data_IF_746577974611
#
_entry.id   IF_746577974611
#
_cell.length_a   1.000
_cell.length_b   1.000
_cell.length_c   1.000
_cell.angle_alpha   90.00
_cell.angle_beta   90.00
_cell.angle_gamma   90.00
#
_symmetry.space_group_name_H-M   'P 1'
#
loop_
_entity.id
_entity.type
_entity.pdbx_description
1 polymer ?
#
# COMPACT_ATOMS: atom_id res chain seq x y z
N UNK A 1 -9.20 -38.31 13.81
CA UNK A 1 -9.34 -37.01 14.05
C UNK A 1 -7.92 -35.91 14.46
N UNK A 2 -6.75 -36.95 13.74
CA UNK A 2 -5.26 -36.94 14.47
C UNK A 2 -4.39 -37.00 12.99
N UNK A 3 -4.52 -37.37 11.81
CA UNK A 3 -4.37 -36.99 10.47
C UNK A 3 -4.05 -35.89 9.83
N UNK A 4 -4.77 -35.01 9.98
CA UNK A 4 -4.92 -33.81 9.60
C UNK A 4 -3.77 -32.71 10.37
N UNK A 5 -3.27 -33.16 11.37
CA UNK A 5 -2.39 -32.39 11.89
C UNK A 5 -0.84 -32.66 11.45
N UNK A 6 -0.41 -33.71 10.64
CA UNK A 6 0.65 -34.50 10.50
C UNK A 6 1.05 -33.89 8.66
N UNK A 7 -0.19 -33.73 7.81
CA UNK A 7 0.09 -32.76 6.76
C UNK A 7 0.93 -31.49 6.79
N UNK A 8 0.43 -30.63 7.75
CA UNK A 8 1.06 -29.30 7.63
C UNK A 8 2.19 -29.22 8.52
N UNK A 9 2.83 -30.16 9.26
CA UNK A 9 4.62 -30.43 9.07
C UNK A 9 5.33 -31.06 8.21
N UNK A 10 4.76 -31.53 7.47
CA UNK A 10 5.60 -31.71 6.08
C UNK A 10 6.09 -30.57 5.13
N UNK A 11 5.23 -29.76 5.47
CA UNK A 11 5.51 -28.27 3.84
C UNK A 11 6.70 -27.51 4.53
N UNK A 12 6.43 -27.65 6.08
CA UNK A 12 7.41 -26.50 6.59
C UNK A 12 8.78 -26.64 6.51
N UNK A 13 9.10 -28.12 6.25
CA UNK A 13 10.18 -28.41 6.55
C UNK A 13 11.10 -28.82 5.04
N UNK A 14 10.00 -28.46 3.69
CA UNK A 14 10.13 -28.54 2.08
C UNK A 14 11.06 -26.93 2.01
N UNK A 15 10.79 -26.56 2.34
CA UNK A 15 11.17 -24.95 2.15
C UNK A 15 13.03 -24.61 2.65
N UNK A 16 13.27 -24.96 3.17
CA UNK A 16 14.04 -24.49 4.17
C UNK A 16 15.43 -25.65 3.13
N UNK A 17 15.01 -27.13 3.00
CA UNK A 17 16.08 -27.65 2.12
C UNK A 17 16.87 -26.89 0.68
N UNK A 18 15.56 -25.84 -0.08
CA UNK A 18 15.84 -25.58 -1.14
C UNK A 18 17.10 -24.76 -1.05
N UNK A 19 16.91 -23.85 0.28
CA UNK A 19 18.04 -22.88 0.21
C UNK A 19 19.65 -23.09 0.76
N UNK A 20 19.70 -24.39 1.05
CA UNK A 20 20.71 -25.36 1.32
C UNK A 20 21.28 -25.32 0.19
N UNK A 21 20.55 -25.88 -0.55
CA UNK A 21 21.12 -26.72 -2.08
C UNK A 21 22.06 -25.73 -2.84
N UNK A 22 21.42 -24.68 -3.00
CA UNK A 22 22.13 -23.50 -3.65
C UNK A 22 23.11 -22.59 -3.03
N UNK A 23 23.40 -22.92 -1.64
CA UNK A 23 25.02 -22.34 -1.44
C UNK A 23 25.75 -23.62 -1.43
N UNK A 24 25.52 -24.75 -1.47
CA UNK A 24 26.19 -25.80 -1.70
C UNK A 24 27.34 -26.48 -3.37
N UNK A 25 25.93 -25.88 -4.50
CA UNK A 25 26.90 -25.85 -5.94
C UNK A 25 27.51 -24.54 -6.20
N UNK A 26 27.58 -23.60 -5.39
CA UNK A 26 28.41 -22.41 -5.69
C UNK A 26 29.76 -22.56 -5.16
N UNK A 27 30.24 -24.08 -4.16
CA UNK A 27 31.59 -23.79 -3.57
C UNK A 27 32.07 -25.14 -4.30
N UNK A 28 31.74 -26.16 -5.60
CA UNK A 28 32.28 -27.04 -6.18
C UNK A 28 33.05 -26.94 -7.17
N UNK A 29 33.01 -25.68 -7.95
CA UNK A 29 33.97 -25.02 -8.88
C UNK A 29 35.49 -24.99 -9.05
N UNK A 30 36.18 -26.35 -8.02
CA UNK A 30 37.70 -26.28 -8.19
C UNK A 30 38.75 -26.63 -9.47
N UNK A 31 38.61 -25.48 -10.13
CA UNK A 31 39.53 -25.82 -10.98
C UNK A 31 40.61 -24.51 -10.47
N UNK A 32 42.26 -25.43 -10.45
CA UNK A 32 43.45 -24.61 -9.75
C UNK A 32 44.15 -23.05 -10.49
N UNK A 33 44.42 -22.69 -9.36
CA UNK A 33 44.86 -21.54 -9.58
C UNK A 33 44.51 -19.92 -9.52
N UNK A 34 44.12 -19.11 -8.24
CA UNK A 34 44.72 -18.15 -7.71
C UNK A 34 43.44 -17.21 -7.80
N UNK A 35 42.45 -17.56 -6.97
CA UNK A 35 41.12 -17.14 -6.80
C UNK A 35 40.71 -16.93 -5.56
N UNK A 36 41.64 -16.60 -4.30
CA UNK A 36 41.11 -16.34 -2.62
C UNK A 36 40.48 -15.41 -2.48
N UNK A 37 40.47 -14.12 -3.64
CA UNK A 37 39.55 -13.10 -3.59
C UNK A 37 37.98 -13.05 -3.71
N UNK A 38 37.82 -13.88 -4.79
CA UNK A 38 36.68 -13.93 -5.60
C UNK A 38 35.86 -15.00 -4.85
N UNK A 39 35.81 -15.75 -4.55
CA UNK A 39 34.92 -16.65 -4.00
C UNK A 39 34.46 -16.16 -2.34
N UNK A 40 35.37 -15.27 -1.79
CA UNK A 40 34.85 -14.78 -0.49
C UNK A 40 34.36 -13.40 -0.66
N UNK A 41 33.90 -12.75 -1.91
CA UNK A 41 33.23 -11.39 -2.39
C UNK A 41 31.76 -12.20 -3.22
N UNK A 42 31.65 -13.21 -3.90
CA UNK A 42 30.68 -13.92 -4.04
C UNK A 42 29.75 -14.60 -2.85
N UNK A 43 30.29 -14.98 -2.10
CA UNK A 43 29.54 -15.62 -0.82
C UNK A 43 29.20 -14.50 0.01
N UNK A 44 30.40 -13.38 0.13
CA UNK A 44 29.70 -11.87 0.90
C UNK A 44 28.38 -11.31 -0.09
N UNK A 45 28.73 -11.82 -1.16
CA UNK A 45 27.15 -10.68 -2.01
C UNK A 45 25.92 -11.86 -2.00
N UNK A 46 26.16 -13.23 -2.10
CA UNK A 46 24.75 -13.83 -1.83
C UNK A 46 24.46 -13.46 -0.34
N UNK A 47 25.38 -13.93 0.82
CA UNK A 47 24.64 -13.97 2.34
C UNK A 47 24.05 -12.30 2.57
N UNK A 48 24.60 -11.37 1.47
CA UNK A 48 24.02 -9.92 1.99
C UNK A 48 22.76 -9.61 1.43
N UNK A 49 22.84 -10.30 -0.15
CA UNK A 49 21.48 -10.69 -0.89
C UNK A 49 20.81 -11.27 0.06
N UNK A 50 20.57 -12.53 0.28
CA UNK A 50 19.98 -13.76 0.96
C UNK A 50 19.64 -12.37 2.68
N UNK A 51 20.36 -12.03 3.56
CA UNK A 51 19.79 -11.46 4.57
C UNK A 51 18.81 -9.80 4.36
N UNK A 52 19.44 -9.35 3.20
CA UNK A 52 18.65 -8.22 2.46
C UNK A 52 17.25 -8.59 2.32
N UNK A 53 17.17 -9.66 1.35
CA UNK A 53 15.91 -10.20 1.10
C UNK A 53 15.14 -10.61 2.05
N UNK A 54 15.56 -11.09 3.31
CA UNK A 54 14.87 -11.69 4.60
C UNK A 54 14.41 -10.43 5.72
N UNK A 55 15.42 -9.59 5.62
CA UNK A 55 14.95 -8.49 6.32
C UNK A 55 14.24 -7.48 5.22
N UNK A 56 14.18 -7.67 4.32
CA UNK A 56 12.52 -6.71 3.43
C UNK A 56 11.82 -7.70 3.26
N UNK A 57 11.35 -9.02 3.37
CA UNK A 57 10.58 -9.92 3.44
C UNK A 57 10.11 -9.87 4.90
N UNK A 58 10.65 -9.47 5.92
CA UNK A 58 9.84 -10.42 6.83
C UNK A 58 9.39 -8.87 7.76
N UNK A 59 10.13 -7.88 7.09
CA UNK A 59 9.47 -6.52 7.48
C UNK A 59 8.28 -5.84 6.67
N UNK A 60 8.16 -6.36 5.58
CA UNK A 60 7.20 -5.87 4.80
C UNK A 60 5.82 -6.82 3.97
N UNK A 61 5.76 -7.58 4.77
CA UNK A 61 4.81 -8.68 4.79
C UNK A 61 3.69 -9.48 5.88
N UNK A 62 2.43 -9.38 5.38
CA UNK A 62 1.43 -9.33 5.76
C UNK A 62 1.76 -10.30 7.39
N UNK A 63 2.20 -10.38 8.14
CA UNK A 63 2.76 -11.44 9.30
C UNK A 63 1.24 -11.23 10.07
N UNK A 64 0.56 -12.36 10.34
CA UNK A 64 -0.49 -12.83 11.07
C UNK A 64 0.21 -12.93 12.73
N UNK A 65 1.50 -13.43 13.20
CA UNK A 65 1.76 -13.94 14.28
C UNK A 65 2.14 -12.70 14.80
N UNK A 66 2.93 -11.42 14.24
CA UNK A 66 3.15 -10.10 14.84
C UNK A 66 2.13 -9.43 15.49
N UNK A 67 0.98 -10.05 15.05
CA UNK A 67 -0.45 -9.57 15.44
C UNK A 67 -1.45 -10.36 16.10
N UNK A 68 -1.41 -11.30 16.71
CA UNK A 68 -1.79 -12.38 17.18
C UNK A 68 -2.48 -11.85 18.45
N UNK A 69 -1.02 -11.31 19.56
CA UNK A 69 -1.34 -10.94 20.93
C UNK A 69 -1.44 -9.12 21.02
N UNK A 70 -1.73 -8.71 19.90
CA UNK A 70 -2.29 -7.22 19.22
C UNK A 70 -3.75 -6.88 19.61
N UNK A 71 -4.35 -6.34 20.25
CA UNK A 71 -5.45 -5.51 20.37
C UNK A 71 -5.60 -4.37 18.92
N UNK A 72 -6.47 -4.98 17.82
CA UNK A 72 -6.67 -3.72 16.95
C UNK A 72 -6.98 -2.20 17.28
N UNK A 73 -6.37 -1.38 16.67
CA UNK A 73 -6.79 0.00 17.31
C UNK A 73 -7.94 0.64 17.15
N UNK A 74 -8.49 1.40 17.82
CA UNK A 74 -9.98 2.00 17.49
C UNK A 74 -10.61 1.01 17.28
N UNK A 75 -11.15 -0.03 18.35
CA UNK A 75 -11.65 -1.02 18.00
C UNK A 75 -12.15 -1.80 16.90
N UNK A 76 -10.76 -2.19 16.09
CA UNK A 76 -10.74 -2.79 15.03
C UNK A 76 -10.93 -1.72 13.55
N UNK A 77 -11.09 -0.79 13.79
CA UNK A 77 -11.28 0.44 12.86
C UNK A 77 -9.90 0.82 12.05
N UNK A 78 -8.56 0.28 13.10
CA UNK A 78 -7.27 0.66 12.24
C UNK A 78 -7.24 2.35 12.28
N UNK A 79 -7.93 3.21 11.96
CA UNK A 79 -7.77 4.24 11.91
C UNK A 79 -9.36 4.92 12.64
N UNK A 80 -8.88 6.09 13.35
CA UNK A 80 -10.29 7.02 13.87
C UNK A 80 -11.41 7.07 12.49
N UNK A 81 -12.30 8.10 13.22
CA UNK A 81 -13.21 8.58 12.02
C UNK A 81 -13.03 9.31 11.10
N UNK A 82 -11.86 10.05 11.61
CA UNK A 82 -11.52 11.11 11.35
C UNK A 82 -9.92 11.35 11.16
N UNK A 83 -9.13 11.90 10.17
CA UNK A 83 -7.68 11.84 10.59
C UNK A 83 -7.71 12.24 9.69
N UNK A 84 -6.40 12.90 9.19
CA UNK A 84 -5.50 13.30 8.84
C UNK A 84 -3.86 12.68 8.04
N UNK A 85 -4.33 12.87 6.40
CA UNK A 85 -3.06 12.37 5.95
C UNK A 85 -2.14 12.81 5.80
N UNK A 86 -0.56 13.05 5.53
CA UNK A 86 0.50 13.73 5.36
C UNK A 86 1.45 13.00 4.50
N UNK A 87 1.46 13.49 3.34
CA UNK A 87 2.99 12.98 2.33
C UNK A 87 4.15 12.93 3.06
N UNK A 88 4.77 11.97 3.10
CA UNK A 88 6.18 11.31 3.73
C UNK A 88 7.33 12.03 2.72
N UNK A 89 8.02 13.24 2.25
CA UNK A 89 8.71 12.88 0.78
C UNK A 89 10.08 12.48 1.43
N UNK A 90 10.71 11.48 1.29
CA UNK A 90 12.30 11.00 1.20
C UNK A 90 13.08 11.49 0.81
N UNK A 91 14.49 12.16 0.67
CA UNK A 91 15.21 12.74 0.00
C UNK A 91 16.06 11.71 -0.89
N UNK A 92 16.33 10.51 -0.72
CA UNK A 92 17.24 9.61 -1.03
C UNK A 92 16.08 8.53 -1.93
N UNK A 93 15.17 8.24 -1.50
CA UNK A 93 14.71 6.42 -1.94
C UNK A 93 13.21 7.53 -2.66
N UNK A 94 13.13 7.50 -3.82
CA UNK A 94 11.99 7.87 -4.82
C UNK A 94 11.01 7.12 -4.71
N UNK A 95 11.64 5.54 -5.11
CA UNK A 95 10.41 4.33 -5.53
C UNK A 95 9.57 4.14 -4.40
N UNK A 96 9.35 4.86 -3.25
CA UNK A 96 8.58 4.36 -1.74
C UNK A 96 8.23 6.02 -1.57
N UNK A 97 6.45 5.39 -1.46
CA UNK A 97 6.23 6.58 -1.03
C UNK A 97 5.70 6.48 0.52
N UNK A 98 5.68 7.05 1.33
CA UNK A 98 5.10 6.92 2.58
C UNK A 98 3.90 8.25 3.08
N UNK A 99 2.72 7.64 3.24
CA UNK A 99 2.13 8.71 4.05
C UNK A 99 1.28 8.93 5.22
N UNK A 100 2.44 9.38 6.37
CA UNK A 100 1.27 9.50 7.88
C UNK A 100 0.16 10.00 8.46
N UNK A 101 -0.22 9.23 8.67
CA UNK A 101 -1.60 9.38 9.50
C UNK A 101 -1.84 10.25 11.25
N UNK A 102 -2.16 11.04 11.04
CA UNK A 102 -2.34 11.53 12.33
C UNK A 102 -3.89 11.39 12.96
N UNK A 103 -4.29 11.32 14.14
CA UNK A 103 -5.57 11.54 14.70
C UNK A 103 -6.08 13.17 14.94
N UNK A 104 -7.36 13.29 15.03
CA UNK A 104 -7.97 14.54 15.37
C UNK A 104 -7.18 15.31 16.44
N UNK A 105 -6.39 15.21 17.54
CA UNK A 105 -5.21 15.56 18.15
C UNK A 105 -3.69 15.74 17.66
N UNK A 106 -3.43 15.59 16.12
CA UNK A 106 -2.26 14.96 15.79
C UNK A 106 -1.63 14.47 15.90
N UNK A 107 -1.87 13.77 16.73
CA UNK A 107 -0.86 12.49 17.08
C UNK A 107 -0.84 11.32 16.46
N UNK A 108 0.30 11.07 16.04
CA UNK A 108 0.68 10.15 14.80
C UNK A 108 0.30 8.43 15.12
N UNK A 109 -0.32 8.03 14.23
CA UNK A 109 -1.14 6.76 14.68
C UNK A 109 0.07 5.77 13.62
N UNK A 110 0.17 5.95 12.78
CA UNK A 110 1.16 4.84 11.95
C UNK A 110 1.06 5.67 10.63
N UNK A 111 1.34 4.93 9.50
CA UNK A 111 1.41 5.58 7.76
C UNK A 111 0.85 4.41 6.71
N UNK A 112 0.43 4.86 5.83
CA UNK A 112 0.10 4.02 4.55
C UNK A 112 1.83 3.76 3.85
N UNK A 113 2.28 2.77 3.13
CA UNK A 113 3.58 2.83 1.99
C UNK A 113 3.06 2.34 0.72
N UNK A 114 3.25 2.96 0.01
CA UNK A 114 3.60 2.49 -1.18
C UNK A 114 5.02 2.36 -1.83
N UNK A 115 5.07 0.97 -2.10
CA UNK A 115 6.32 0.24 -3.12
C UNK A 115 6.53 -0.07 -3.85
N UNK A 116 7.10 0.86 -5.12
CA UNK A 116 7.16 0.27 -6.41
C UNK A 116 8.73 0.25 -6.46
N UNK A 117 9.10 -1.53 -6.36
CA UNK A 117 10.32 -1.57 -6.59
C UNK A 117 9.48 -2.74 -7.86
N UNK A 118 10.28 -2.62 -9.27
CA UNK A 118 10.12 -3.42 -10.42
C UNK A 118 9.42 -4.88 -10.28
N UNK A 119 9.84 -5.63 -8.86
CA UNK A 119 9.71 -7.19 -8.46
C UNK A 119 8.85 -7.32 -7.38
N UNK A 120 8.64 -6.23 -6.77
CA UNK A 120 7.95 -6.04 -5.52
C UNK A 120 6.98 -4.75 -5.76
N UNK A 121 5.96 -4.92 -6.10
CA UNK A 121 4.78 -3.72 -5.96
C UNK A 121 3.94 -4.03 -4.58
N UNK A 122 4.12 -3.09 -3.47
CA UNK A 122 3.19 -3.54 -2.25
C UNK A 122 2.62 -2.06 -1.92
N UNK A 123 1.35 -1.65 -1.32
CA UNK A 123 0.40 -0.77 -0.53
C UNK A 123 -0.05 -1.59 0.43
N UNK A 124 -0.17 -0.70 1.40
CA UNK A 124 -0.19 -1.19 2.56
C UNK A 124 -0.52 -0.38 3.75
N UNK A 125 -0.84 -0.66 5.10
CA UNK A 125 -0.73 0.44 6.52
C UNK A 125 0.10 -0.27 7.77
N UNK A 126 0.93 0.46 8.26
CA UNK A 126 2.09 0.01 9.17
C UNK A 126 1.37 1.35 10.40
N UNK A 127 1.23 0.57 11.76
CA UNK A 127 0.89 1.57 12.62
C UNK A 127 2.35 2.16 12.94
N UNK A 128 2.18 3.03 14.25
CA UNK A 128 3.16 3.80 14.51
C UNK A 128 4.38 2.20 15.55
N UNK A 129 4.44 1.34 15.77
CA UNK A 129 5.05 0.66 16.12
C UNK A 129 5.69 -0.14 14.74
N UNK A 130 5.10 0.30 13.81
CA UNK A 130 5.55 -0.42 12.43
C UNK A 130 4.87 -2.32 12.34
N UNK A 131 4.14 -2.37 12.93
CA UNK A 131 3.00 -3.91 12.26
C UNK A 131 2.40 -3.68 11.47
N UNK A 132 2.19 -3.88 10.49
CA UNK A 132 1.61 -4.23 9.49
C UNK A 132 0.17 -4.61 9.42
N UNK A 133 -0.76 -4.16 9.37
CA UNK A 133 -2.29 -4.52 10.03
C UNK A 133 -3.30 -4.58 8.49
N UNK A 134 -2.76 -4.25 7.55
CA UNK A 134 -3.83 -4.75 5.92
C UNK A 134 -2.26 -4.60 4.75
N UNK A 135 -2.91 -5.40 3.70
CA UNK A 135 -1.66 -5.55 2.23
C UNK A 135 -2.69 -5.36 1.57
N UNK A 136 -2.91 -4.15 0.48
CA UNK A 136 -3.71 -4.22 -0.86
C UNK A 136 -2.56 -4.87 -1.42
N UNK A 137 -3.07 -6.08 -2.95
CA UNK A 137 -2.83 -6.37 -3.63
C UNK A 137 -2.88 -6.58 -4.52
N UNK A 138 -2.12 -6.06 -5.79
CA UNK A 138 -3.15 -6.76 -6.96
C UNK A 138 -4.26 -7.41 -7.50
N UNK A 139 -4.96 -7.27 -7.76
CA UNK A 139 -5.97 -8.60 -8.32
C UNK A 139 -5.56 -9.31 -9.22
N UNK A 140 -4.58 -8.92 -10.13
CA UNK A 140 -3.73 -10.22 -11.07
C UNK A 140 -2.59 -9.31 -11.56
N UNK A 141 -1.42 -10.32 -11.95
CA UNK A 141 -0.47 -9.84 -12.51
C UNK A 141 -0.35 -8.85 -13.47
N UNK A 142 -2.07 -8.80 -14.52
CA UNK A 142 -2.19 -7.85 -15.35
C UNK A 142 -2.23 -6.56 -14.74
N UNK A 143 -2.74 -6.46 -14.05
CA UNK A 143 -2.89 -5.27 -12.79
C UNK A 143 -2.27 -4.20 -12.34
N UNK A 144 -1.02 -4.95 -12.38
CA UNK A 144 0.13 -4.18 -12.19
C UNK A 144 0.96 -3.53 -13.32
N UNK A 145 0.06 -3.93 -14.81
CA UNK A 145 0.38 -3.09 -16.05
C UNK A 145 -0.80 -1.79 -15.89
N UNK A 146 -0.46 -0.62 -15.93
CA UNK A 146 -1.15 0.52 -16.06
C UNK A 146 -1.76 0.21 -17.92
N UNK A 147 -2.82 0.67 -17.80
CA UNK A 147 -4.11 1.16 -17.45
C UNK A 147 -4.19 1.08 -15.44
N UNK A 148 -4.69 -0.39 -15.92
CA UNK A 148 -5.96 -0.95 -14.79
C UNK A 148 -5.86 -1.08 -13.50
N UNK A 149 -6.38 -0.03 -12.84
CA UNK A 149 -5.95 -0.64 -11.16
C UNK A 149 -7.13 -1.27 -10.60
N UNK A 150 -6.57 -2.17 -10.41
CA UNK A 150 -7.23 -3.27 -9.11
C UNK A 150 -6.61 -3.77 -8.16
N UNK A 151 -6.95 -4.05 -6.96
CA UNK A 151 -6.68 -4.54 -5.86
C UNK A 151 -7.80 -4.96 -4.78
N UNK A 152 -7.30 -6.20 -4.44
CA UNK A 152 -7.72 -6.88 -3.31
C UNK A 152 -6.65 -6.55 -1.92
N UNK A 153 -8.06 -6.10 -1.28
CA UNK A 153 -7.26 -5.16 -0.14
C UNK A 153 -8.06 -6.17 1.15
N UNK A 154 -7.37 -6.58 2.18
CA UNK A 154 -7.86 -7.53 3.30
C UNK A 154 -6.86 -7.47 4.71
N UNK A 155 -7.52 -7.18 5.82
CA UNK A 155 -6.53 -6.93 6.80
C UNK A 155 -5.42 -8.63 6.82
N UNK A 156 -4.19 -8.65 7.98
CA UNK A 156 -3.67 -9.71 7.82
C UNK A 156 -4.16 -10.45 8.77
N UNK A 157 -4.55 -9.94 10.15
CA UNK A 157 -5.12 -10.85 11.43
C UNK A 157 -6.82 -11.30 10.37
N UNK A 158 -7.13 -10.99 9.26
CA UNK A 158 -8.75 -11.91 9.09
C UNK A 158 -8.06 -13.36 9.12
N UNK A 159 -9.53 -13.92 9.64
CA UNK A 159 -9.23 -15.40 9.55
C UNK A 159 -8.84 -15.74 11.20
N UNK A 160 -8.15 -15.12 12.03
CA UNK A 160 -8.26 -14.99 13.48
C UNK A 160 -9.13 -15.74 13.83
N UNK A 161 -8.83 -16.32 15.25
CA UNK A 161 -9.97 -16.63 15.92
C UNK A 161 -10.65 -15.55 16.63
N UNK A 162 -12.14 -15.81 15.96
CA UNK A 162 -12.89 -14.18 16.01
C UNK A 162 -13.22 -12.72 15.51
N UNK A 163 -12.16 -13.51 14.08
CA UNK A 163 -11.83 -11.85 13.74
C UNK A 163 -12.33 -12.02 12.24
N UNK A 164 -13.01 -11.09 11.88
CA UNK A 164 -13.62 -11.20 10.38
C UNK A 164 -12.71 -11.26 9.21
N UNK A 165 -13.07 -12.32 8.32
CA UNK A 165 -12.05 -12.75 6.96
C UNK A 165 -12.97 -11.75 5.75
N UNK A 166 -13.26 -10.72 6.15
CA UNK A 166 -13.83 -9.50 4.91
C UNK A 166 -13.07 -9.29 3.69
N UNK A 167 -12.81 -9.62 2.59
CA UNK A 167 -12.18 -9.02 1.63
C UNK A 167 -12.72 -7.90 0.82
N UNK A 168 -12.05 -7.15 0.61
CA UNK A 168 -12.32 -5.64 -0.59
C UNK A 168 -12.26 -5.59 -1.84
N UNK A 169 -12.64 -5.93 -2.61
CA UNK A 169 -12.25 -5.99 -3.95
C UNK A 169 -12.85 -4.63 -4.42
N UNK A 170 -11.37 -3.44 -4.98
CA UNK A 170 -11.29 -2.54 -5.49
C UNK A 170 -11.14 -2.94 -7.28
N UNK A 171 -12.36 -2.17 -8.09
CA UNK A 171 -11.92 -2.07 -9.44
C UNK A 171 -12.07 -0.62 -9.67
N UNK A 172 -11.05 -0.42 -11.31
CA UNK A 172 -11.81 1.02 -11.56
C UNK A 172 -12.72 0.73 -12.50
N UNK A 173 -13.56 1.92 -12.68
CA UNK A 173 -14.29 1.90 -14.11
C UNK A 173 -14.10 2.81 -15.00
N UNK A 174 -13.07 2.16 -16.06
CA UNK A 174 -12.21 2.75 -17.40
C UNK A 174 -13.45 3.35 -18.22
N UNK A 175 -14.49 2.64 -18.34
CA UNK A 175 -15.05 2.76 -19.81
C UNK A 175 -16.25 4.22 -19.68
N UNK A 176 -16.66 4.46 -18.53
CA UNK A 176 -17.12 5.71 -18.02
C UNK A 176 -16.52 7.02 -18.45
N UNK A 177 -15.20 7.03 -18.33
CA UNK A 177 -14.38 8.38 -18.71
C UNK A 177 -13.66 8.25 -19.85
N UNK A 178 -14.55 8.45 -20.85
CA UNK A 178 -13.67 7.91 -22.09
C UNK A 178 -12.21 8.28 -22.38
N UNK A 179 -11.33 7.54 -22.59
CA UNK A 179 -10.35 7.31 -22.42
C UNK A 179 -9.56 8.12 -23.92
N UNK A 180 -10.58 8.76 -24.82
CA UNK A 180 -9.85 9.54 -25.61
C UNK A 180 -10.13 11.23 -25.41
N UNK A 181 -10.94 11.63 -24.48
CA UNK A 181 -10.69 12.78 -24.61
C UNK A 181 -10.11 13.61 -23.63
N UNK A 182 -9.72 12.76 -22.30
CA UNK A 182 -9.50 13.38 -20.76
C UNK A 182 -7.34 13.21 -21.18
N UNK A 183 -6.49 14.25 -21.50
CA UNK A 183 -5.45 14.30 -21.20
C UNK A 183 -4.84 14.89 -20.05
N UNK A 184 -5.69 15.52 -19.00
CA UNK A 184 -5.36 16.65 -17.64
C UNK A 184 -6.50 16.31 -16.83
N UNK A 185 -6.38 16.00 -15.83
CA UNK A 185 -7.26 16.32 -15.06
C UNK A 185 -8.66 15.12 -15.04
N UNK A 186 -8.80 14.10 -15.22
CA UNK A 186 -9.62 13.05 -15.07
C UNK A 186 -10.26 12.82 -13.54
N UNK A 187 -11.24 12.66 -14.06
CA UNK A 187 -11.88 12.41 -12.53
C UNK A 187 -11.82 10.70 -12.42
N UNK A 188 -12.02 10.15 -11.56
CA UNK A 188 -10.99 8.62 -11.88
C UNK A 188 -12.38 8.13 -10.62
N UNK A 189 -13.11 6.90 -11.39
CA UNK A 189 -14.29 6.45 -11.05
C UNK A 189 -13.93 4.70 -10.51
N UNK A 190 -13.98 4.09 -9.13
CA UNK A 190 -14.15 3.12 -8.63
C UNK A 190 -14.96 2.18 -8.21
N UNK A 191 -15.28 1.34 -8.04
CA UNK A 191 -16.01 0.49 -7.74
C UNK A 191 -15.33 -0.44 -6.54
N UNK A 192 -16.17 -0.68 -4.99
CA UNK A 192 -15.63 -1.23 -4.00
C UNK A 192 -16.81 -2.70 -4.06
N UNK A 193 -16.68 -3.88 -4.33
CA UNK A 193 -17.31 -4.72 -4.06
C UNK A 193 -16.57 -5.39 -2.14
N UNK A 194 -17.65 -5.79 -1.69
CA UNK A 194 -17.36 -6.73 0.04
C UNK A 194 -17.53 -8.44 -0.59
N UNK A 195 -16.25 -8.91 0.25
CA UNK A 195 -16.67 -10.39 -0.16
C UNK A 195 -16.21 -10.96 1.57
N UNK A 196 -17.07 -11.95 1.70
CA UNK A 196 -16.58 -12.87 3.06
C UNK A 196 -15.64 -13.78 2.50
N UNK A 197 -14.39 -13.99 2.77
CA UNK A 197 -13.50 -15.00 2.33
C UNK A 197 -13.41 -16.17 3.75
N UNK A 198 -12.69 -17.26 3.60
CA UNK A 198 -12.51 -18.20 4.52
C UNK A 198 -10.89 -17.86 4.89
N UNK A 199 -10.22 -17.85 4.15
CA UNK A 199 -9.18 -17.82 4.14
C UNK A 199 -7.99 -15.74 3.60
N UNK A 200 -6.80 -15.77 3.93
CA UNK A 200 -6.14 -14.70 2.86
C UNK A 200 -6.49 -15.01 1.37
N UNK A 201 -6.51 -14.13 0.84
CA UNK A 201 -6.19 -14.68 -0.86
C UNK A 201 -5.12 -14.10 -1.58
N UNK A 202 -4.55 -15.00 -1.97
CA UNK A 202 -3.41 -14.93 -2.82
C UNK A 202 -3.31 -14.27 -4.18
N UNK A 203 -2.39 -13.82 -4.51
CA UNK A 203 -2.29 -12.97 -6.17
C UNK A 203 -2.30 -14.16 -7.02
N UNK A 204 -3.71 -14.26 -7.77
CA UNK A 204 -3.74 -15.05 -9.13
C UNK A 204 -3.04 -14.68 -10.37
N UNK A 205 -3.14 -15.32 -11.47
CA UNK A 205 -2.30 -14.65 -12.84
C UNK A 205 -3.44 -13.50 -13.57
N UNK A 206 -5.07 -13.97 -13.04
CA UNK A 206 -6.25 -13.18 -13.73
C UNK A 206 -7.11 -12.64 -12.67
N UNK A 207 -8.12 -11.98 -12.37
CA UNK A 207 -8.92 -11.97 -11.11
C UNK A 207 -9.93 -12.85 -11.73
N UNK A 208 -10.66 -13.26 -10.40
CA UNK A 208 -11.67 -14.00 -10.72
C UNK A 208 -13.12 -13.83 -11.89
N UNK A 209 -13.70 -14.25 -12.50
CA UNK A 209 -14.53 -13.59 -13.39
C UNK A 209 -15.19 -12.56 -12.54
N UNK A 210 -15.69 -13.02 -11.30
CA UNK A 210 -16.83 -12.31 -10.63
C UNK A 210 -16.28 -11.22 -9.64
N UNK A 211 -14.91 -10.68 -10.06
CA UNK A 211 -14.23 -9.81 -9.74
C UNK A 211 -15.09 -8.00 -9.45
N UNK A 212 -15.18 -7.61 -8.55
CA UNK A 212 -15.39 -6.21 -8.73
C UNK A 212 -17.22 -6.41 -9.20
N UNK A 213 -17.61 -7.52 -9.32
CA UNK A 213 -19.04 -8.02 -9.65
C UNK A 213 -20.00 -7.40 -8.80
N UNK A 214 -20.86 -6.26 -8.31
CA UNK A 214 -21.80 -6.08 -7.43
C UNK A 214 -21.00 -5.25 -6.44
N UNK A 215 -20.89 -3.61 -7.04
CA UNK A 215 -20.12 -2.79 -6.13
C UNK A 215 -21.06 -2.46 -4.87
N UNK A 216 -20.69 -2.58 -3.81
CA UNK A 216 -21.77 -1.70 -2.57
C UNK A 216 -21.24 -0.57 -2.15
N UNK A 217 -20.29 -0.18 -2.66
CA UNK A 217 -19.78 1.43 -2.89
C UNK A 217 -18.96 2.03 -4.06
N UNK A 218 -19.29 3.03 -4.57
CA UNK A 218 -18.60 3.78 -5.55
C UNK A 218 -17.31 4.93 -4.99
N UNK A 219 -16.62 4.74 -5.57
CA UNK A 219 -15.78 6.22 -5.13
C UNK A 219 -15.28 6.80 -6.46
N UNK A 220 -15.60 8.25 -6.41
CA UNK A 220 -15.23 8.97 -6.99
C UNK A 220 -13.74 10.02 -6.35
N UNK A 221 -12.94 10.36 -7.76
CA UNK A 221 -11.97 11.32 -7.78
C UNK A 221 -12.14 12.31 -8.07
N UNK A 222 -12.30 13.65 -8.24
CA UNK A 222 -12.38 14.48 -8.71
C UNK A 222 -10.96 15.91 -8.66
N UNK A 223 -10.94 15.96 -9.53
CA UNK A 223 -9.10 16.76 -9.41
C UNK A 223 -9.38 18.23 -9.80
N UNK A 224 -8.79 18.99 -9.74
CA UNK A 224 -8.70 20.82 -10.12
C UNK A 224 -6.74 21.40 -9.70
N UNK A 225 -7.28 21.60 -10.91
CA UNK A 225 -5.47 22.54 -10.30
C UNK A 225 -5.85 23.99 -9.65
N UNK A 226 -4.53 23.73 -8.73
CA UNK A 226 -4.41 24.58 -7.64
C UNK A 226 -3.05 25.54 -7.46
N UNK A 227 -2.65 26.70 -7.56
CA UNK A 227 -1.76 27.61 -7.22
C UNK A 227 -0.91 26.71 -5.76
N UNK A 228 0.41 26.70 -6.28
CA UNK A 228 1.05 26.19 -5.26
C UNK A 228 2.31 27.02 -5.46
N UNK A 229 2.56 27.02 -4.02
CA UNK A 229 4.26 27.44 -3.80
C UNK A 229 5.38 26.22 -4.67
N UNK A 230 6.10 26.57 -5.66
CA UNK A 230 7.55 25.37 -6.21
C UNK A 230 8.57 26.00 -5.58
N UNK A 231 9.50 25.26 -5.03
CA UNK A 231 11.20 25.82 -4.59
C UNK A 231 11.24 25.09 -3.24
N UNK A 232 12.50 24.76 -2.77
CA UNK A 232 13.28 24.54 -1.46
C UNK A 232 13.44 26.06 -1.10
N UNK A 233 13.30 26.00 0.29
CA UNK A 233 13.98 27.48 0.66
C UNK A 233 15.04 26.91 1.54
N UNK A 234 16.07 26.61 0.54
CA UNK A 234 17.52 25.92 1.00
C UNK A 234 18.74 26.94 0.87
N UNK A 235 18.49 28.13 0.20
CA UNK A 235 19.53 29.36 0.33
C UNK A 235 18.62 30.78 -0.06
N UNK A 236 19.51 31.58 -0.46
CA UNK A 236 19.19 32.75 -1.29
C UNK A 236 18.26 32.61 -2.24
N UNK A 237 17.43 32.76 -2.25
CA UNK A 237 16.14 32.89 -3.63
C UNK A 237 16.60 32.66 -4.59
N UNK A 238 17.14 31.38 -5.02
CA UNK A 238 17.37 30.96 -6.59
C UNK A 238 16.24 30.06 -7.05
N UNK A 239 15.45 29.64 -6.38
CA UNK A 239 14.30 29.09 -7.06
C UNK A 239 13.12 28.60 -6.58
N UNK A 240 12.50 29.97 -5.29
CA UNK A 240 11.23 30.66 -5.27
C UNK A 240 10.53 31.03 -6.36
N UNK A 241 9.56 30.01 -6.60
CA UNK A 241 8.81 29.86 -8.10
C UNK A 241 7.26 29.68 -7.48
N UNK A 242 6.35 30.48 -8.45
CA UNK A 242 4.87 29.86 -7.99
C UNK A 242 4.73 28.57 -8.91
N UNK A 243 4.10 27.58 -9.07
CA UNK A 243 3.70 26.67 -9.80
C UNK A 243 2.22 26.03 -9.47
N UNK A 244 1.61 25.19 -10.37
CA UNK A 244 0.30 24.65 -10.28
C UNK A 244 0.50 23.39 -10.09
N UNK A 245 -0.51 22.72 -9.04
CA UNK A 245 -0.48 21.07 -8.50
C UNK A 245 -1.62 20.79 -8.59
N UNK A 246 -1.91 19.79 -9.16
CA UNK A 246 -3.42 18.79 -9.07
C UNK A 246 -3.89 19.16 -7.63
N UNK A 247 -5.03 19.28 -7.26
CA UNK A 247 -6.11 19.28 -5.87
C UNK A 247 -7.17 17.97 -6.10
N UNK A 248 -7.06 17.23 -5.32
CA UNK A 248 -7.68 15.84 -5.42
C UNK A 248 -8.65 15.99 -4.38
N UNK A 249 -10.16 15.54 -4.49
CA UNK A 249 -11.05 15.32 -3.94
C UNK A 249 -11.23 14.03 -3.83
N UNK A 250 -11.99 13.24 -2.83
CA UNK A 250 -12.35 11.72 -3.00
C UNK A 250 -14.28 11.66 -2.40
N UNK A 251 -14.66 11.37 -3.12
CA UNK A 251 -16.26 11.01 -2.43
C UNK A 251 -16.62 9.78 -2.80
N UNK A 252 -16.54 9.20 -1.52
CA UNK A 252 -17.15 7.75 -1.15
C UNK A 252 -18.90 7.43 -0.99
N UNK A 253 -19.48 6.82 -2.04
CA UNK A 253 -20.73 6.78 -1.93
C UNK A 253 -21.42 5.31 -1.83
N UNK A 254 -22.36 5.06 -1.23
CA UNK A 254 -22.73 3.75 -1.17
C UNK A 254 -24.10 3.67 -3.07
N UNK A 255 -23.48 2.33 -3.40
CA UNK A 255 -23.64 2.11 -4.66
C UNK A 255 -25.45 2.34 -4.91
N UNK A 256 -25.84 1.29 -4.10
CA UNK A 256 -27.63 1.01 -4.55
C UNK A 256 -28.47 2.59 -3.79
N UNK A 257 -27.90 3.20 -2.79
CA UNK A 257 -28.41 4.30 -1.96
C UNK A 257 -27.97 5.85 -2.97
N UNK A 258 -27.12 5.78 -3.46
CA UNK A 258 -26.60 6.92 -3.70
C UNK A 258 -25.84 7.83 -2.65
N UNK A 259 -25.94 7.20 -0.97
CA UNK A 259 -25.53 8.75 0.34
C UNK A 259 -24.32 8.40 0.16
N UNK A 260 -23.95 9.29 0.50
CA UNK A 260 -22.28 10.05 0.59
C UNK A 260 -22.14 9.31 2.40
N UNK A 261 -20.90 8.62 1.86
CA UNK A 261 -20.63 7.61 3.34
C UNK A 261 -18.85 8.42 3.59
N UNK A 262 -18.38 8.56 3.09
CA UNK A 262 -17.04 10.05 3.67
C UNK A 262 -16.40 10.47 2.48
N UNK A 263 -16.15 11.55 2.73
CA UNK A 263 -14.90 12.36 1.73
C UNK A 263 -13.81 12.71 2.16
N UNK A 264 -13.07 12.74 1.19
CA UNK A 264 -11.46 13.25 1.98
C UNK A 264 -11.25 14.58 1.16
N UNK A 265 -10.70 15.37 1.24
CA UNK A 265 -10.07 16.19 0.10
C UNK A 265 -8.13 17.01 1.17
N UNK A 266 -8.05 16.97 -0.34
CA UNK A 266 -6.45 17.30 -0.54
C UNK A 266 -6.12 18.69 -0.11
N UNK A 267 -5.20 19.08 0.75
CA UNK A 267 -4.51 20.18 0.56
C UNK A 267 -3.73 20.56 0.82
N UNK A 268 -2.50 21.67 -0.18
CA UNK A 268 -1.44 21.57 0.54
C UNK A 268 -0.79 22.78 1.40
N UNK A 269 0.09 21.96 2.17
CA UNK A 269 1.27 22.61 3.22
C UNK A 269 2.36 22.85 2.72
N UNK A 270 3.03 24.04 3.28
CA UNK A 270 4.81 24.23 3.38
C UNK A 270 5.30 23.62 4.70
N UNK A 271 6.24 22.29 4.59
CA UNK A 271 6.42 21.71 5.29
C UNK A 271 7.44 22.53 6.42
N UNK A 272 7.74 21.69 7.45
CA UNK A 272 8.83 22.12 8.51
C UNK A 272 10.24 22.96 7.89
N UNK A 273 11.29 23.68 8.56
CA UNK A 273 12.47 23.94 8.26
C UNK A 273 13.42 22.03 7.98
N UNK A 274 12.95 21.43 8.81
CA UNK A 274 13.54 20.17 8.91
C UNK A 274 13.09 19.22 7.63
N UNK A 275 12.18 19.73 6.89
CA UNK A 275 11.57 18.93 5.59
C UNK A 275 11.99 19.86 4.66
N UNK A 276 13.12 20.93 4.36
CA UNK A 276 13.28 21.71 3.41
C UNK A 276 12.09 22.60 2.71
N UNK A 277 11.24 22.96 3.66
CA UNK A 277 10.22 23.60 3.63
C UNK A 277 9.43 23.39 2.28
N UNK A 278 9.08 22.31 1.99
CA UNK A 278 8.72 21.66 0.56
C UNK A 278 7.07 21.80 0.90
N UNK A 279 6.32 21.72 -0.25
CA UNK A 279 4.79 21.87 -0.55
C UNK A 279 4.49 20.27 -0.73
N UNK A 280 4.11 19.75 1.09
CA UNK A 280 3.60 18.30 1.43
C UNK A 280 2.13 18.39 0.88
N UNK A 281 1.33 17.33 0.16
CA UNK A 281 0.28 16.81 -0.08
C UNK A 281 -0.03 16.27 1.20
N UNK A 282 -1.76 16.91 1.61
CA UNK A 282 -2.05 17.18 3.34
C UNK A 282 -3.69 16.16 3.02
N UNK A 283 -3.72 15.35 3.02
CA UNK A 283 -5.71 15.04 3.32
C UNK A 283 -6.22 15.21 4.72
N UNK A 284 -7.74 15.93 4.60
CA UNK A 284 -8.41 15.50 5.75
C UNK A 284 -9.78 14.89 5.02
N UNK A 285 -9.64 13.68 5.86
CA UNK A 285 -10.63 12.68 5.56
C UNK A 285 -11.58 12.38 6.61
N UNK A 286 -12.68 12.62 6.46
CA UNK A 286 -13.68 12.71 7.38
C UNK A 286 -15.14 11.45 6.79
N UNK A 287 -15.37 10.73 7.61
CA UNK A 287 -16.43 9.69 7.80
C UNK A 287 -18.08 10.13 8.03
N UNK A 288 -18.73 10.16 7.40
CA UNK A 288 -19.89 11.16 7.59
C UNK A 288 -20.79 9.96 8.21
N UNK A 289 -20.88 8.16 8.09
CA UNK A 289 -21.63 7.26 8.26
C UNK A 289 -20.98 6.08 8.85
N UNK A 290 -20.49 6.47 10.11
CA UNK A 290 -19.87 5.11 10.81
C UNK A 290 -20.20 4.06 10.88
N UNK A 291 -19.89 3.30 10.28
CA UNK A 291 -19.99 1.42 10.35
C UNK A 291 -20.69 0.98 9.01
N UNK A 292 -20.92 1.45 7.85
CA UNK A 292 -20.90 1.13 6.63
C UNK A 292 -19.55 0.26 6.09
N UNK A 293 -18.62 1.14 6.37
CA UNK A 293 -17.31 0.61 5.79
C UNK A 293 -15.93 0.91 6.99
N UNK A 294 -15.02 0.24 7.21
CA UNK A 294 -14.10 0.16 7.59
C UNK A 294 -13.03 1.43 7.61
N UNK A 295 -12.89 2.81 8.94
CA UNK A 295 -12.20 3.58 8.45
C UNK A 295 -11.08 3.34 7.49
N UNK A 296 -9.91 1.97 7.85
CA UNK A 296 -8.94 1.72 7.34
C UNK A 296 -9.10 1.47 5.67
N UNK A 297 -10.04 1.04 5.47
CA UNK A 297 -10.53 1.20 3.86
C UNK A 297 -10.63 2.37 3.21
N UNK A 298 -11.52 3.15 3.80
CA UNK A 298 -11.79 4.56 3.47
C UNK A 298 -9.74 5.52 3.52
N UNK A 299 -9.37 4.91 4.37
CA UNK A 299 -8.12 5.54 4.40
C UNK A 299 -7.06 4.92 3.53
N UNK A 300 -7.06 3.59 3.04
CA UNK A 300 -6.54 3.25 1.79
C UNK A 300 -7.08 3.71 0.41
N UNK A 301 -8.38 3.86 0.36
CA UNK A 301 -8.69 4.61 -0.88
C UNK A 301 -8.26 6.01 -0.75
N UNK A 302 -8.32 7.01 0.26
CA UNK A 302 -7.96 8.19 0.28
C UNK A 302 -6.96 8.60 -0.14
N UNK A 303 -5.23 7.04 0.14
CA UNK A 303 -4.21 7.24 -0.21
C UNK A 303 -4.02 6.80 -1.86
N UNK A 304 -4.59 6.15 -2.37
CA UNK A 304 -4.62 5.59 -3.68
C UNK A 304 -3.99 6.47 -5.19
N UNK A 305 -4.56 8.11 -4.80
CA UNK A 305 -4.66 8.49 -6.03
C UNK A 305 -3.66 9.61 -5.90
N UNK A 306 -3.15 10.01 -4.80
CA UNK A 306 -1.87 11.15 -4.64
C UNK A 306 -0.52 10.75 -5.16
N UNK A 307 -0.63 9.97 -6.63
CA UNK A 307 0.33 10.40 -7.44
C UNK A 307 0.76 11.64 -8.10
N UNK A 308 1.83 11.88 -7.97
CA UNK A 308 2.22 12.35 -8.62
C UNK A 308 3.23 12.19 -9.31
N UNK A 309 2.44 12.04 -10.45
CA UNK A 309 3.69 11.67 -11.16
C UNK A 309 4.40 13.12 -11.66
N UNK A 310 5.34 13.38 -11.29
CA UNK A 310 6.32 14.54 -11.29
C UNK A 310 7.08 14.17 -12.83
N UNK A 311 6.39 15.39 -13.30
CA UNK A 311 6.60 15.82 -15.03
C UNK A 311 7.85 16.40 -14.71
#
# INVERSE_FOLDING_TARGET
MEESLLSEREEVGRDRSSCYAAIWLCCHVRSRGRWDGCGRLTAFFCLFTVAFWIGVTRNLYCNPDALRDVEPPFNGQLLPANFTLVERKYLLIQFTKLVDVYDDTQKHVGYFYDINLFIIMRFGFSDANGRIWFEARYASFLSRFKPIIEYNVQRCDAGGVGRPSTLFELKEVWWIESYWRCFVNCSRLFNLAERAVSAQVRETLIPEASFGLDPKFQVSFDGWLAPTLRGQITGPVSSFGTGVRQVWSMHLQNATTGRLVAKAQQHFVIGSATQDMRVLSRWKVETLIPSQLPNWVIGFLAVLDDIEEDY
#
